data_IF_185631501984
#
_entry.id   IF_185631501984
#
_cell.length_a   1.000
_cell.length_b   1.000
_cell.length_c   1.000
_cell.angle_alpha   90.00
_cell.angle_beta   90.00
_cell.angle_gamma   90.00
#
_symmetry.space_group_name_H-M   'P 1'
#
loop_
_entity.id
_entity.type
_entity.pdbx_description
1 polymer ?
#
# COMPACT_ATOMS: atom_id res chain seq x y z
N UNK A 1 33.64 -51.83 -32.74
CA UNK A 1 32.77 -51.24 -33.93
C UNK A 1 32.67 -49.93 -33.34
N UNK A 2 32.34 -49.09 -34.70
CA UNK A 2 32.57 -47.68 -35.01
C UNK A 2 31.64 -46.65 -34.57
N UNK A 3 31.84 -46.05 -33.85
CA UNK A 3 31.35 -44.71 -33.49
C UNK A 3 31.04 -43.45 -34.76
N UNK A 4 30.34 -43.79 -35.51
CA UNK A 4 30.13 -42.53 -36.34
C UNK A 4 29.39 -41.48 -35.41
N UNK A 5 29.55 -40.56 -35.68
CA UNK A 5 29.71 -39.05 -35.30
C UNK A 5 28.60 -38.23 -36.49
N UNK A 6 26.98 -37.87 -35.65
CA UNK A 6 26.37 -37.65 -36.85
C UNK A 6 26.72 -35.93 -37.45
N UNK A 7 26.85 -36.56 -38.99
CA UNK A 7 27.74 -35.43 -39.72
C UNK A 7 26.09 -34.52 -40.34
N UNK A 8 25.89 -33.87 -39.61
CA UNK A 8 24.39 -33.11 -39.85
C UNK A 8 25.29 -31.79 -41.42
N UNK A 9 24.46 -32.06 -42.46
CA UNK A 9 24.81 -31.32 -43.68
C UNK A 9 25.09 -29.98 -43.52
N UNK A 10 26.31 -29.48 -43.58
CA UNK A 10 26.31 -28.20 -43.64
C UNK A 10 25.28 -26.98 -43.78
N UNK A 11 24.39 -27.25 -44.83
CA UNK A 11 23.10 -26.38 -45.46
C UNK A 11 22.16 -26.56 -44.80
N UNK A 12 21.84 -27.84 -43.43
CA UNK A 12 21.13 -27.74 -42.12
C UNK A 12 21.62 -27.17 -41.11
N UNK A 13 22.50 -26.99 -40.93
CA UNK A 13 23.37 -25.64 -40.21
C UNK A 13 22.57 -24.15 -40.34
N UNK A 14 23.20 -23.85 -41.87
CA UNK A 14 23.03 -22.50 -42.71
C UNK A 14 21.54 -21.97 -42.27
N UNK A 15 20.53 -23.23 -42.56
CA UNK A 15 19.07 -23.18 -42.69
C UNK A 15 18.69 -22.95 -41.36
N UNK A 16 19.59 -23.30 -40.21
CA UNK A 16 19.25 -23.13 -38.70
C UNK A 16 19.40 -21.85 -38.51
N UNK A 17 20.86 -21.90 -38.78
CA UNK A 17 21.44 -20.04 -38.33
C UNK A 17 20.16 -18.61 -39.31
N UNK A 18 19.77 -19.58 -40.92
CA UNK A 18 19.10 -18.49 -41.36
C UNK A 18 17.85 -18.31 -40.78
N UNK A 19 17.37 -19.49 -40.67
CA UNK A 19 15.98 -18.99 -39.95
C UNK A 19 15.78 -18.43 -38.34
N UNK A 20 16.91 -18.76 -37.42
CA UNK A 20 17.21 -17.65 -36.13
C UNK A 20 17.10 -16.55 -36.65
N UNK A 21 18.27 -15.73 -37.59
CA UNK A 21 18.12 -14.39 -38.21
C UNK A 21 16.70 -14.08 -39.00
N UNK A 22 15.92 -14.79 -38.93
CA UNK A 22 14.72 -14.16 -39.38
C UNK A 22 13.75 -14.18 -38.10
N UNK A 23 13.72 -14.51 -37.51
CA UNK A 23 13.23 -14.59 -36.05
C UNK A 23 13.57 -13.08 -35.26
N UNK A 24 13.48 -11.99 -35.93
CA UNK A 24 13.26 -10.49 -35.16
C UNK A 24 13.01 -11.07 -33.66
N UNK A 25 13.41 -10.79 -32.42
CA UNK A 25 13.15 -10.67 -31.23
C UNK A 25 12.37 -9.44 -31.08
N UNK A 26 10.98 -9.29 -31.68
CA UNK A 26 10.35 -8.29 -31.34
C UNK A 26 10.46 -8.11 -29.73
N UNK A 27 10.95 -6.84 -29.31
CA UNK A 27 10.81 -6.35 -28.23
C UNK A 27 9.70 -5.88 -27.76
N UNK A 28 8.83 -6.64 -27.25
CA UNK A 28 7.20 -6.22 -26.88
C UNK A 28 6.81 -5.27 -25.50
N UNK A 29 7.52 -3.64 -26.21
CA UNK A 29 7.44 -3.22 -25.53
C UNK A 29 6.00 -2.48 -25.41
N UNK A 30 5.00 -3.42 -24.72
CA UNK A 30 3.65 -3.22 -25.02
C UNK A 30 3.52 -1.96 -24.03
N UNK A 31 3.43 -0.86 -24.72
CA UNK A 31 2.89 0.53 -24.29
C UNK A 31 1.59 0.35 -24.21
N UNK A 32 0.43 -0.39 -22.65
CA UNK A 32 -0.74 0.33 -23.00
C UNK A 32 -0.89 1.94 -22.90
N UNK A 33 -1.93 2.49 -24.23
CA UNK A 33 -2.50 3.55 -24.40
C UNK A 33 -3.33 3.36 -23.18
N UNK A 34 -3.48 3.66 -22.16
CA UNK A 34 -4.37 4.29 -21.19
C UNK A 34 -5.09 5.18 -21.51
N UNK A 35 -6.28 4.83 -22.17
CA UNK A 35 -7.05 6.72 -22.34
C UNK A 35 -8.37 6.04 -21.06
N UNK A 36 -8.36 7.29 -20.54
CA UNK A 36 -9.33 7.60 -19.99
C UNK A 36 -10.94 7.23 -19.90
N UNK A 37 -11.06 6.23 -19.56
CA UNK A 37 -13.12 5.66 -20.13
C UNK A 37 -13.74 7.54 -20.17
N UNK A 38 -13.42 8.00 -19.75
CA UNK A 38 -14.06 9.33 -20.01
C UNK A 38 -13.32 10.75 -21.05
N UNK A 39 -12.49 10.16 -21.81
CA UNK A 39 -11.53 11.30 -22.90
C UNK A 39 -12.32 11.78 -23.63
N UNK A 40 -12.20 13.14 -23.66
CA UNK A 40 -12.66 13.68 -25.16
C UNK A 40 -14.50 14.23 -24.84
N UNK A 41 -15.39 13.93 -23.64
CA UNK A 41 -16.28 14.31 -23.79
C UNK A 41 -16.36 15.45 -22.43
N UNK A 42 -17.29 16.54 -22.50
CA UNK A 42 -17.17 17.43 -21.90
C UNK A 42 -18.77 16.93 -20.56
N UNK A 43 -18.45 16.02 -19.69
CA UNK A 43 -19.61 15.17 -18.81
C UNK A 43 -19.77 16.29 -17.73
N UNK A 44 -20.79 16.47 -17.57
CA UNK A 44 -21.48 17.38 -16.67
C UNK A 44 -21.17 16.31 -15.02
N UNK A 45 -20.91 16.94 -14.09
CA UNK A 45 -20.44 16.32 -12.83
C UNK A 45 -21.35 15.70 -12.39
N UNK A 46 -22.89 15.87 -12.50
CA UNK A 46 -23.79 14.80 -12.37
C UNK A 46 -23.51 13.57 -13.13
N UNK A 47 -22.82 13.60 -14.29
CA UNK A 47 -22.89 12.26 -15.20
C UNK A 47 -21.72 11.04 -14.32
N UNK A 48 -20.75 11.97 -13.48
CA UNK A 48 -19.60 11.22 -12.74
C UNK A 48 -19.90 10.83 -11.39
N UNK A 49 -20.94 11.74 -10.98
CA UNK A 49 -21.73 11.18 -9.38
C UNK A 49 -22.39 10.11 -9.79
N UNK A 50 -23.48 10.11 -10.85
CA UNK A 50 -23.99 8.94 -11.35
C UNK A 50 -23.34 7.20 -11.67
N UNK A 51 -21.95 7.89 -12.55
CA UNK A 51 -21.51 6.78 -12.28
C UNK A 51 -20.59 6.00 -11.52
N UNK A 52 -19.88 7.10 -10.62
CA UNK A 52 -19.49 6.69 -9.36
C UNK A 52 -19.96 5.90 -8.19
N UNK A 53 -21.65 6.58 -8.14
CA UNK A 53 -22.78 5.98 -7.31
C UNK A 53 -23.32 4.52 -7.36
N UNK A 54 -23.13 3.91 -9.03
CA UNK A 54 -23.37 3.03 -9.83
C UNK A 54 -22.17 1.88 -9.04
N UNK A 55 -20.70 2.67 -9.34
CA UNK A 55 -19.51 2.07 -8.56
C UNK A 55 -19.18 1.67 -7.67
N UNK A 56 -19.97 2.14 -6.90
CA UNK A 56 -19.60 2.22 -5.48
C UNK A 56 -21.09 1.06 -5.03
N UNK A 57 -22.01 0.77 -5.45
CA UNK A 57 -23.11 0.32 -5.42
C UNK A 57 -22.56 -1.01 -5.94
N UNK A 58 -21.80 -1.46 -6.78
CA UNK A 58 -21.42 -2.97 -7.04
C UNK A 58 -20.68 -3.57 -6.25
N UNK A 59 -19.11 -2.41 -5.48
CA UNK A 59 -18.76 -2.52 -4.21
C UNK A 59 -19.25 -3.13 -3.53
N UNK A 60 -20.29 -2.39 -2.52
CA UNK A 60 -21.20 -2.48 -1.55
C UNK A 60 -21.90 -4.22 -2.17
N UNK A 61 -22.42 -4.15 -2.77
CA UNK A 61 -23.46 -5.52 -3.45
C UNK A 61 -22.38 -6.76 -3.49
N UNK A 62 -21.08 -6.62 -4.12
CA UNK A 62 -20.25 -7.72 -3.98
C UNK A 62 -19.45 -7.78 -2.72
N UNK A 63 -19.53 -7.33 -1.80
CA UNK A 63 -18.53 -7.85 -0.71
C UNK A 63 -19.10 -8.51 0.50
N UNK A 64 -18.78 -9.65 0.06
CA UNK A 64 -19.44 -10.94 1.62
C UNK A 64 -18.61 -10.96 2.91
N UNK A 65 -17.67 -9.94 2.91
CA UNK A 65 -16.86 -9.78 3.97
C UNK A 65 -17.14 -8.35 4.78
N UNK A 66 -17.78 -7.37 4.02
CA UNK A 66 -18.17 -5.86 4.81
C UNK A 66 -17.50 -4.86 3.60
N UNK A 67 -17.28 -3.79 3.62
CA UNK A 67 -16.79 -3.10 3.16
C UNK A 67 -15.86 -1.97 4.10
N UNK A 68 -14.81 -1.99 3.92
CA UNK A 68 -14.21 -0.70 4.82
C UNK A 68 -14.00 0.22 4.88
N UNK A 69 -14.85 1.27 5.81
CA UNK A 69 -15.12 2.75 5.61
C UNK A 69 -13.77 3.48 6.48
N UNK A 70 -13.23 4.61 6.18
CA UNK A 70 -12.46 4.87 6.72
C UNK A 70 -12.53 6.38 6.85
N UNK A 71 -13.18 7.32 7.45
CA UNK A 71 -13.26 8.78 7.68
C UNK A 71 -12.50 9.41 7.14
N UNK A 72 -12.63 10.06 6.09
CA UNK A 72 -11.36 11.25 5.36
C UNK A 72 -11.91 12.47 5.73
N UNK A 73 -11.52 12.85 6.60
CA UNK A 73 -11.12 14.31 6.90
C UNK A 73 -9.71 15.25 6.09
N UNK A 74 -9.48 16.77 5.92
CA UNK A 74 -8.68 17.64 5.58
C UNK A 74 -9.80 18.92 4.78
N UNK A 75 -8.91 19.81 4.79
CA UNK A 75 -9.37 20.80 4.13
C UNK A 75 -8.87 20.94 3.00
N UNK A 76 -8.74 19.92 2.05
CA UNK A 76 -8.18 20.52 0.55
C UNK A 76 -7.64 21.37 0.18
N UNK A 77 -7.27 22.39 0.86
CA UNK A 77 -7.21 23.91 0.70
C UNK A 77 -5.52 23.51 -0.36
N UNK A 78 -5.67 23.98 -1.59
CA UNK A 78 -3.97 23.90 -2.32
C UNK A 78 -3.11 24.97 -1.82
N UNK A 79 -3.82 25.88 -1.07
CA UNK A 79 -3.02 27.19 -0.52
C UNK A 79 -2.46 26.66 1.19
N UNK A 80 -2.25 25.15 1.37
CA UNK A 80 -2.19 24.87 2.88
C UNK A 80 -1.09 23.65 2.07
N UNK A 81 -0.68 22.56 3.09
CA UNK A 81 -0.03 21.07 2.71
C UNK A 81 -0.96 20.10 2.10
N UNK A 82 -2.21 20.36 1.63
CA UNK A 82 -3.44 19.86 0.99
C UNK A 82 -3.22 18.38 1.35
N UNK A 83 -3.22 17.70 2.83
CA UNK A 83 -3.05 16.71 3.30
C UNK A 83 -4.62 16.20 3.57
N UNK A 84 -4.64 14.93 3.32
CA UNK A 84 -5.83 14.18 3.69
C UNK A 84 -5.51 13.31 4.43
N UNK A 85 -6.60 13.15 5.73
CA UNK A 85 -6.20 12.53 7.04
C UNK A 85 -7.34 11.48 7.36
N UNK A 86 -7.05 9.91 7.68
CA UNK A 86 -7.81 9.17 7.98
C UNK A 86 -8.21 9.05 9.55
N UNK A 87 -9.07 8.89 10.04
CA UNK A 87 -9.23 8.86 11.40
C UNK A 87 -9.13 7.11 11.52
N UNK A 88 -8.68 6.26 12.67
CA UNK A 88 -8.33 4.85 13.32
C UNK A 88 -8.25 4.48 14.38
N UNK A 89 -8.68 3.75 15.06
CA UNK A 89 -8.36 3.51 16.55
C UNK A 89 -7.65 2.30 16.87
N UNK A 90 -6.26 2.21 17.82
CA UNK A 90 -5.88 1.48 18.51
C UNK A 90 -5.97 0.96 19.35
N UNK A 91 -5.10 -0.28 19.71
CA UNK A 91 -5.56 -0.98 21.48
C UNK A 91 -6.55 -1.19 21.65
N UNK A 92 -6.25 -1.81 23.10
CA UNK A 92 -7.35 -2.13 23.71
C UNK A 92 -7.20 -1.75 25.12
N UNK A 93 -7.72 -0.26 26.19
CA UNK A 93 -9.07 0.23 25.02
C UNK A 93 -8.61 1.02 23.88
N UNK A 94 -9.30 1.38 23.00
CA UNK A 94 -8.69 2.16 21.68
C UNK A 94 -8.91 3.21 21.81
N UNK A 95 -7.51 3.78 21.48
CA UNK A 95 -6.70 5.34 21.49
C UNK A 95 -7.29 5.78 19.93
N UNK A 96 -7.93 7.03 19.48
CA UNK A 96 -7.75 7.31 18.37
C UNK A 96 -6.48 8.10 17.69
N UNK A 97 -6.35 7.57 16.57
CA UNK A 97 -4.81 7.95 15.83
C UNK A 97 -5.52 8.91 14.75
N UNK A 98 -4.57 10.53 14.32
CA UNK A 98 -5.04 10.92 13.15
C UNK A 98 -3.81 10.68 11.96
N UNK A 99 -4.46 9.80 10.77
CA UNK A 99 -2.92 9.51 10.53
C UNK A 99 -3.14 9.88 9.13
N UNK A 100 -2.21 10.32 8.17
CA UNK A 100 -2.26 11.04 6.95
C UNK A 100 -2.52 9.97 5.68
N UNK A 101 -3.31 10.16 4.84
CA UNK A 101 -3.50 8.99 3.38
C UNK A 101 -2.39 9.48 3.00
N UNK A 102 -1.45 7.96 2.43
CA UNK A 102 -0.65 7.81 1.52
C UNK A 102 -0.68 6.59 0.45
N UNK A 103 -0.88 6.89 -0.67
CA UNK A 103 -0.91 5.85 -2.15
C UNK A 103 0.37 5.63 -2.50
N UNK A 104 1.03 6.19 -1.98
CA UNK A 104 3.08 6.29 -2.61
C UNK A 104 3.66 5.18 -1.61
N UNK A 105 3.00 4.70 0.05
CA UNK A 105 3.58 4.05 0.74
C UNK A 105 2.66 2.74 0.81
N UNK A 106 3.16 1.45 1.14
CA UNK A 106 2.08 -0.06 1.58
C UNK A 106 1.98 0.28 3.12
N UNK A 107 2.89 0.69 4.09
CA UNK A 107 3.15 0.24 5.77
C UNK A 107 1.88 1.26 6.33
N UNK A 108 1.12 1.07 7.45
CA UNK A 108 0.35 1.78 8.55
C UNK A 108 1.80 2.07 9.03
N UNK A 109 2.21 3.13 9.70
CA UNK A 109 2.90 3.27 11.11
C UNK A 109 1.83 4.96 11.63
N UNK A 110 2.43 4.46 13.01
CA UNK A 110 2.43 5.41 13.87
C UNK A 110 3.34 5.99 14.63
N UNK A 111 3.22 7.22 15.10
CA UNK A 111 4.16 7.62 16.06
C UNK A 111 4.00 7.05 17.67
N UNK A 112 5.45 6.61 17.93
CA UNK A 112 4.97 5.87 19.38
C UNK A 112 6.03 6.82 20.55
N UNK A 113 6.93 7.34 19.41
CA UNK A 113 7.94 8.14 20.13
C UNK A 113 6.77 9.05 21.03
N UNK A 114 7.01 8.67 22.54
CA UNK A 114 6.87 9.65 23.58
C UNK A 114 7.90 9.79 24.84
N UNK A 115 9.34 10.33 24.73
CA UNK A 115 10.12 10.03 25.53
C UNK A 115 11.48 11.15 25.53
N UNK A 116 11.32 12.23 26.19
CA UNK A 116 12.90 12.89 26.06
C UNK A 116 14.36 12.44 26.41
N UNK A 117 13.69 11.19 27.22
CA UNK A 117 15.03 10.72 28.19
C UNK A 117 15.26 8.96 27.99
N UNK A 118 14.62 8.05 26.70
CA UNK A 118 15.18 6.92 26.51
C UNK A 118 16.20 6.63 26.28
N UNK A 119 16.49 5.28 26.35
CA UNK A 119 17.96 4.47 26.16
C UNK A 119 17.38 4.06 24.46
N UNK A 120 18.33 4.60 23.69
CA UNK A 120 17.92 4.00 22.52
C UNK A 120 18.39 3.06 21.51
N UNK A 121 19.29 2.20 22.70
CA UNK A 121 20.01 0.95 22.07
C UNK A 121 20.57 0.40 23.54
N UNK A 122 20.89 -1.14 23.56
CA UNK A 122 21.95 -2.17 24.14
C UNK A 122 23.02 -1.97 23.81
N UNK A 123 24.41 -1.82 24.80
CA UNK A 123 25.60 -1.71 24.52
C UNK A 123 26.46 -2.75 23.70
N UNK A 124 25.62 -4.15 23.46
CA UNK A 124 26.38 -5.70 23.00
C UNK A 124 26.15 -5.58 21.57
N UNK A 125 25.24 -5.22 20.75
CA UNK A 125 25.46 -5.57 19.65
C UNK A 125 25.46 -6.84 18.60
N UNK A 126 24.82 -7.56 19.57
CA UNK A 126 23.64 -8.92 18.86
C UNK A 126 22.76 -9.16 18.87
N UNK A 127 21.76 -9.67 17.73
CA UNK A 127 20.76 -9.36 17.72
C UNK A 127 19.92 -11.06 18.55
N UNK A 128 19.52 -10.61 20.02
CA UNK A 128 18.83 -12.33 21.06
C UNK A 128 17.16 -12.11 19.69
N UNK A 129 17.37 -13.70 20.06
CA UNK A 129 16.08 -14.03 19.68
C UNK A 129 14.57 -13.61 19.97
N UNK A 130 14.65 -12.60 20.40
CA UNK A 130 13.51 -12.25 21.14
C UNK A 130 13.57 -10.24 20.06
N UNK A 131 13.92 -9.82 19.60
CA UNK A 131 14.60 -8.61 19.17
C UNK A 131 13.47 -8.26 17.98
N UNK A 132 12.37 -7.13 17.91
CA UNK A 132 11.33 -6.33 17.81
C UNK A 132 11.91 -6.61 16.25
N UNK A 133 10.79 -6.74 15.07
CA UNK A 133 10.65 -7.13 13.92
C UNK A 133 11.37 -5.20 13.05
N UNK A 134 12.47 -4.70 12.97
CA UNK A 134 12.65 -3.53 12.59
C UNK A 134 12.02 -3.06 11.15
N UNK A 135 11.69 -1.91 11.08
CA UNK A 135 11.08 -0.80 9.86
C UNK A 135 11.65 -0.37 9.42
N UNK A 136 12.31 0.58 8.40
CA UNK A 136 12.74 1.52 7.78
C UNK A 136 11.83 1.79 6.27
N UNK A 137 11.57 3.51 6.35
CA UNK A 137 10.35 3.84 5.33
C UNK A 137 11.44 5.08 5.12
N UNK A 138 11.94 4.90 3.74
CA UNK A 138 12.54 6.52 2.85
C UNK A 138 11.31 6.67 1.61
N UNK A 139 11.23 7.69 1.67
CA UNK A 139 9.84 8.75 1.27
C UNK A 139 10.95 9.57 0.36
N UNK A 140 9.83 9.73 -0.91
CA UNK A 140 10.52 10.03 -2.09
C UNK A 140 10.93 12.09 -1.75
N UNK A 141 10.82 12.37 -1.00
CA UNK A 141 10.95 14.00 -0.41
C UNK A 141 12.22 13.40 -0.09
N UNK A 142 13.03 12.72 0.52
CA UNK A 142 14.21 12.17 1.81
C UNK A 142 13.60 12.59 3.00
N UNK A 143 12.48 12.62 3.53
CA UNK A 143 11.69 12.42 5.05
C UNK A 143 12.11 10.61 4.97
N UNK A 144 12.30 10.05 6.43
CA UNK A 144 12.51 8.45 6.73
C UNK A 144 11.35 8.58 7.64
N UNK A 145 11.11 7.65 8.19
CA UNK A 145 10.70 6.99 9.71
C UNK A 145 11.33 5.49 10.05
N UNK A 146 12.06 5.30 11.00
CA UNK A 146 12.41 3.89 10.95
C UNK A 146 11.32 3.56 12.95
N UNK A 147 11.86 2.20 12.98
CA UNK A 147 11.10 1.76 14.23
C UNK A 147 10.59 0.45 14.01
N UNK A 148 9.99 -0.26 14.86
CA UNK A 148 9.74 -1.90 14.80
C UNK A 148 8.24 -2.21 14.41
N UNK A 149 8.29 -2.99 13.81
CA UNK A 149 6.80 -3.78 14.03
C UNK A 149 6.02 -4.10 15.05
N UNK A 150 4.76 -4.06 15.68
CA UNK A 150 4.03 -4.15 16.05
C UNK A 150 2.54 -4.52 15.52
N UNK A 151 1.93 -5.41 16.17
CA UNK A 151 1.11 -6.42 16.13
C UNK A 151 0.15 -6.12 17.05
N UNK A 152 -0.86 -5.45 17.12
CA UNK A 152 -2.08 -4.76 17.60
C UNK A 152 -3.42 -5.04 17.18
N UNK A 153 -4.83 -4.46 17.87
CA UNK A 153 -6.17 -4.47 17.32
C UNK A 153 -6.31 -3.25 16.77
N UNK A 154 -6.83 -2.83 15.54
CA UNK A 154 -7.08 -1.79 14.79
C UNK A 154 -8.55 -1.59 14.83
N UNK A 155 -9.20 -0.40 14.91
CA UNK A 155 -10.49 -0.66 15.30
C UNK A 155 -10.86 0.39 14.03
N UNK A 156 -11.84 0.12 12.81
CA UNK A 156 -12.26 0.79 11.54
C UNK A 156 -13.78 0.40 11.34
N UNK A 157 -14.47 1.78 10.54
CA UNK A 157 -16.04 1.65 9.85
C UNK A 157 -15.88 0.30 9.31
N UNK A 158 -17.21 -0.61 9.02
CA UNK A 158 -17.38 -1.09 8.27
C UNK A 158 -18.73 -1.15 7.82
N UNK A 159 -19.15 -1.03 6.13
CA UNK A 159 -20.20 -0.96 5.72
C UNK A 159 -20.60 -1.71 6.04
N UNK A 160 -21.68 -1.79 6.35
CA UNK A 160 -23.24 -3.32 6.23
C UNK A 160 -24.49 -3.14 5.55
N UNK A 161 -24.73 -4.17 5.06
CA UNK A 161 -25.99 -3.79 4.36
C UNK A 161 -26.89 -2.54 4.65
N UNK A 162 -27.55 -2.01 3.76
CA UNK A 162 -28.42 -0.80 3.78
C UNK A 162 -27.51 0.85 3.94
N UNK A 163 -26.26 0.83 3.78
CA UNK A 163 -25.28 1.56 4.05
C UNK A 163 -25.26 2.18 5.61
N UNK A 164 -25.39 1.60 6.39
CA UNK A 164 -24.93 1.60 7.83
C UNK A 164 -23.31 1.34 8.24
N UNK A 165 -22.67 2.07 9.12
CA UNK A 165 -21.62 1.58 9.35
C UNK A 165 -22.05 1.45 10.89
N UNK A 166 -20.85 0.05 11.01
CA UNK A 166 -20.27 -0.81 12.90
C UNK A 166 -18.94 -0.50 12.86
N UNK A 167 -18.80 -0.41 13.87
CA UNK A 167 -17.04 -0.24 14.34
C UNK A 167 -16.79 -1.74 14.41
N UNK A 168 -16.04 -2.37 13.63
CA UNK A 168 -15.19 -3.52 13.01
C UNK A 168 -13.84 -3.47 13.76
N UNK A 169 -13.35 -4.19 13.85
CA UNK A 169 -11.85 -4.62 14.55
C UNK A 169 -10.87 -5.56 14.13
N UNK A 170 -10.16 -5.33 13.82
CA UNK A 170 -8.76 -6.55 13.70
C UNK A 170 -7.28 -6.37 13.73
N UNK A 171 -6.96 -7.36 14.61
CA UNK A 171 -5.24 -7.76 14.77
C UNK A 171 -4.69 -7.02 13.42
N UNK A 172 -3.58 -6.64 13.08
CA UNK A 172 -2.99 -6.11 12.22
C UNK A 172 -1.64 -6.13 12.47
N UNK A 173 -0.06 -6.24 12.11
CA UNK A 173 0.84 -5.58 12.07
C UNK A 173 1.16 -4.34 11.44
N UNK A 174 1.63 -3.15 12.29
CA UNK A 174 1.41 -2.26 11.96
C UNK A 174 3.20 -1.22 12.33
N UNK A 175 3.60 -0.59 12.04
CA UNK A 175 4.86 0.53 11.99
C UNK A 175 4.59 0.89 13.57
N UNK A 176 5.48 0.99 14.57
CA UNK A 176 5.64 1.70 15.68
C UNK A 176 6.92 2.33 15.56
N UNK A 177 6.98 3.75 15.00
CA UNK A 177 7.98 4.83 14.84
C UNK A 177 8.83 5.05 15.99
N UNK A 178 10.09 5.12 15.86
CA UNK A 178 10.92 5.60 17.50
C UNK A 178 11.85 6.26 16.70
N UNK A 179 11.74 6.74 15.34
CA UNK A 179 12.33 7.94 14.53
C UNK A 179 11.73 8.08 13.82
N UNK A 180 12.00 9.53 13.06
CA UNK A 180 11.80 10.44 12.15
C UNK A 180 12.40 11.07 11.44
N UNK A 181 12.80 11.58 10.36
CA UNK A 181 14.00 12.68 9.94
C UNK A 181 13.44 13.33 8.83
N UNK A 182 13.90 14.62 8.66
CA UNK A 182 13.12 15.35 7.13
C UNK A 182 12.16 15.92 7.76
N UNK A 183 11.04 16.08 6.88
CA UNK A 183 10.07 17.24 6.83
C UNK A 183 8.89 16.48 7.59
N UNK A 184 9.28 15.21 8.11
CA UNK A 184 8.48 14.29 8.85
C UNK A 184 8.41 15.14 10.46
N UNK A 185 9.30 15.67 10.75
CA UNK A 185 9.89 16.46 11.91
C UNK A 185 9.22 17.47 12.15
N UNK A 186 9.36 18.17 11.27
CA UNK A 186 8.80 19.71 11.23
C UNK A 186 6.71 19.63 11.93
N UNK A 187 7.28 20.81 12.65
CA UNK A 187 5.90 20.94 13.26
C UNK A 187 4.63 21.52 12.58
N UNK A 188 4.67 21.46 11.12
CA UNK A 188 4.35 21.72 9.97
C UNK A 188 3.23 21.05 9.40
N UNK A 189 4.17 19.90 9.41
CA UNK A 189 3.82 18.66 8.84
C UNK A 189 3.57 17.60 9.81
N UNK A 190 3.20 17.84 11.12
CA UNK A 190 3.73 16.33 12.23
C UNK A 190 2.09 15.71 12.17
N UNK A 191 2.06 13.89 11.96
CA UNK A 191 0.89 13.42 11.96
C UNK A 191 1.38 12.50 13.13
N UNK A 192 0.40 11.72 13.81
CA UNK A 192 0.23 10.70 13.99
C UNK A 192 0.57 9.38 13.74
N UNK A 193 0.75 9.84 12.66
CA UNK A 193 0.89 8.48 11.35
C UNK A 193 0.84 8.43 10.09
N UNK A 194 1.02 7.94 8.96
CA UNK A 194 1.39 7.77 7.68
C UNK A 194 0.16 6.20 7.26
N UNK A 195 -1.16 6.33 6.60
CA UNK A 195 -2.01 4.83 6.13
C UNK A 195 -1.60 4.99 5.18
N UNK A 196 -0.76 3.54 4.44
CA UNK A 196 -0.15 3.28 3.38
C UNK A 196 -1.17 2.42 2.48
N UNK A 197 -1.50 3.00 1.25
CA UNK A 197 -2.70 1.85 0.60
C UNK A 197 -2.02 1.27 -0.90
N UNK A 198 -0.83 1.43 -0.69
CA UNK A 198 0.44 0.28 -1.28
C UNK A 198 0.01 -1.59 -1.44
N UNK A 199 0.19 -2.11 -2.23
CA UNK A 199 -0.84 -3.24 -2.78
C UNK A 199 0.29 -4.23 -2.32
N UNK A 200 1.42 -4.52 -1.49
CA UNK A 200 1.79 -4.73 -0.99
C UNK A 200 0.94 -6.04 0.77
N UNK A 201 1.48 -7.12 0.88
CA UNK A 201 0.93 -8.09 1.71
C UNK A 201 0.69 -7.30 3.34
N UNK A 202 2.52 -6.12 3.34
CA UNK A 202 2.30 -5.47 4.66
C UNK A 202 1.33 -4.27 5.12
N UNK A 203 0.25 -3.55 3.77
CA UNK A 203 -0.37 -2.73 3.88
C UNK A 203 -1.72 -3.53 4.69
N UNK A 204 -2.06 -2.28 5.48
CA UNK A 204 -3.49 -2.61 6.39
C UNK A 204 -4.75 -3.19 5.53
N UNK A 205 -4.93 -2.68 4.40
CA UNK A 205 -5.66 -3.35 3.56
C UNK A 205 -5.45 -4.55 2.93
N UNK A 206 -4.53 -4.90 2.73
CA UNK A 206 -3.96 -6.39 2.08
C UNK A 206 -4.07 -7.07 3.21
N UNK A 207 -3.72 -6.63 4.88
CA UNK A 207 -3.87 -7.86 5.90
C UNK A 207 -5.39 -8.15 6.32
N UNK A 208 -6.04 -6.75 6.10
CA UNK A 208 -7.58 -6.59 6.50
C UNK A 208 -8.04 -7.85 5.14
N UNK A 209 -7.71 -7.61 4.34
CA UNK A 209 -8.41 -8.41 2.99
C UNK A 209 -8.11 -9.96 2.82
N UNK A 210 -6.12 -10.49 3.93
CA UNK A 210 -5.94 -11.67 4.43
C UNK A 210 -6.89 -12.45 5.40
N UNK A 211 -7.37 -11.74 6.30
CA UNK A 211 -8.22 -12.17 6.84
C UNK A 211 -9.77 -11.93 6.87
N UNK A 212 -10.15 -11.90 6.01
CA UNK A 212 -11.53 -12.10 5.22
C UNK A 212 -12.47 -11.19 5.95
N UNK A 213 -11.65 -9.96 6.31
CA UNK A 213 -12.37 -8.27 6.75
C UNK A 213 -12.57 -7.55 5.72
N UNK A 214 -12.12 -7.68 4.65
CA UNK A 214 -12.10 -6.75 3.73
C UNK A 214 -12.07 -7.55 1.79
N UNK A 215 -12.94 -6.95 1.09
CA UNK A 215 -12.22 -7.72 -0.03
C UNK A 215 -11.34 -7.39 -1.05
N UNK A 216 -10.30 -8.13 -1.36
CA UNK A 216 -9.32 -8.28 -2.64
C UNK A 216 -9.65 -7.79 -3.57
N UNK A 217 -9.60 -6.41 -4.47
CA UNK A 217 -9.98 -5.41 -5.66
C UNK A 217 -8.74 -6.10 -6.44
#
# INVERSE_FOLDING_TARGET
MDHRRPHWPRHALLLILYLALLFDIGSATGVFRVQRKFSGRVHRIADLRAHDARRHGRILAGSSSGVVDVPIGGIGLPTDSGLYYAQIGIGTPSTTYYVQVDTGSDILWVNCITCTHCPKKSDIGVCLRDAPCQYNVLYGDGSSTEGFFVTDNVQYDQVIANQHTITANASISFGCSSQQAGDLESPAEAVDGILGFGQSSSSMLSQLASAGKARRY
#
